data_IF_064891562430
#
_entry.id   IF_064891562430
#
_cell.length_a   1.000
_cell.length_b   1.000
_cell.length_c   1.000
_cell.angle_alpha   90.00
_cell.angle_beta   90.00
_cell.angle_gamma   90.00
#
_symmetry.space_group_name_H-M   'P 1'
#
loop_
_entity.id
_entity.type
_entity.pdbx_description
1 polymer ?
#
# COMPACT_ATOMS: atom_id res chain seq x y z
N UNK A 1 21.27 26.77 14.96
CA UNK A 1 20.77 26.21 13.28
C UNK A 1 22.06 27.33 12.78
N UNK A 2 22.05 28.72 12.63
CA UNK A 2 23.16 29.66 11.94
C UNK A 2 24.37 29.72 12.56
N UNK A 3 24.56 29.38 13.92
CA UNK A 3 25.53 29.56 14.53
C UNK A 3 26.95 28.15 14.01
N UNK A 4 26.39 27.44 13.66
CA UNK A 4 27.56 26.12 13.52
C UNK A 4 27.32 25.97 11.71
N UNK A 5 27.02 26.45 10.95
CA UNK A 5 26.65 26.54 9.58
C UNK A 5 26.50 25.16 8.67
N UNK A 6 25.38 25.03 9.44
CA UNK A 6 24.85 23.29 9.73
C UNK A 6 23.56 23.82 8.27
N UNK A 7 23.93 22.94 7.05
CA UNK A 7 22.77 23.20 6.02
C UNK A 7 21.97 21.75 5.96
N UNK A 8 20.61 22.39 5.83
CA UNK A 8 19.24 21.18 6.14
C UNK A 8 19.38 20.90 4.03
N UNK A 9 19.88 19.44 4.35
CA UNK A 9 19.79 18.87 3.15
C UNK A 9 18.56 18.61 2.97
N UNK A 10 17.17 18.93 2.37
CA UNK A 10 15.95 17.88 2.24
C UNK A 10 15.85 17.12 1.00
N UNK A 11 15.35 15.81 1.66
CA UNK A 11 15.48 14.98 0.00
C UNK A 11 14.37 15.51 -0.31
N UNK A 12 14.66 15.71 -2.25
CA UNK A 12 13.87 16.02 -3.11
C UNK A 12 12.90 15.20 -3.24
N UNK A 13 10.98 15.37 -4.02
CA UNK A 13 10.57 14.44 -3.94
C UNK A 13 10.48 13.95 -5.21
N UNK A 14 10.15 11.97 -4.52
CA UNK A 14 10.18 11.34 -6.01
C UNK A 14 9.83 11.76 -7.25
N UNK A 15 10.76 11.49 -8.52
CA UNK A 15 9.96 11.70 -9.98
C UNK A 15 9.08 11.00 -10.02
N UNK A 16 7.52 11.28 -10.13
CA UNK A 16 6.58 10.45 -10.72
C UNK A 16 7.42 10.03 -12.26
N UNK A 17 7.04 8.85 -12.51
CA UNK A 17 7.68 7.88 -13.34
C UNK A 17 6.83 7.18 -14.37
N UNK A 18 5.52 7.32 -14.15
CA UNK A 18 4.22 7.25 -14.64
C UNK A 18 4.07 8.23 -15.22
N UNK A 19 4.29 8.62 -16.04
CA UNK A 19 3.61 9.41 -17.39
C UNK A 19 2.60 8.86 -18.20
N UNK A 20 1.07 8.39 -17.64
CA UNK A 20 -0.01 8.31 -18.41
C UNK A 20 -0.07 9.04 -19.69
N UNK A 21 -0.40 8.31 -20.77
CA UNK A 21 -1.10 8.51 -22.39
C UNK A 21 -2.29 9.51 -21.72
N UNK A 22 -2.91 10.75 -22.12
CA UNK A 22 -4.06 11.35 -21.96
C UNK A 22 -5.41 10.26 -22.92
N UNK A 23 -5.05 9.65 -23.87
CA UNK A 23 -5.58 8.49 -24.73
C UNK A 23 -5.55 7.74 -23.60
N UNK A 24 -5.30 6.87 -22.94
CA UNK A 24 -5.49 5.52 -22.15
C UNK A 24 -6.56 6.04 -21.27
N UNK A 25 -7.72 4.66 -21.68
CA UNK A 25 -8.97 5.00 -20.88
C UNK A 25 -8.71 4.75 -19.13
N UNK A 26 -9.46 5.17 -18.42
CA UNK A 26 -9.23 5.47 -17.17
C UNK A 26 -10.39 4.05 -16.95
N UNK A 27 -10.03 3.45 -15.57
CA UNK A 27 -10.50 3.10 -14.98
C UNK A 27 -11.05 3.77 -13.79
N UNK A 28 -12.69 3.63 -13.37
CA UNK A 28 -12.95 4.71 -12.40
C UNK A 28 -12.28 4.24 -11.19
N UNK A 29 -12.07 5.00 -10.58
CA UNK A 29 -11.53 4.64 -8.93
C UNK A 29 -12.89 5.05 -8.13
N UNK A 30 -13.81 3.43 -7.99
CA UNK A 30 -14.52 3.31 -7.29
C UNK A 30 -14.63 3.56 -5.94
N UNK A 31 -13.44 3.24 -5.20
CA UNK A 31 -13.46 3.56 -3.33
C UNK A 31 -12.96 4.82 -3.30
N UNK A 32 -12.65 5.70 -4.25
CA UNK A 32 -12.29 7.09 -4.04
C UNK A 32 -11.48 7.50 -2.64
N UNK A 33 -10.64 6.52 -1.99
CA UNK A 33 -10.09 6.43 -0.20
C UNK A 33 -11.31 6.23 0.35
N UNK A 34 -12.56 5.97 0.08
CA UNK A 34 -13.30 5.51 1.45
C UNK A 34 -13.26 4.44 2.36
N UNK A 35 -12.56 4.43 3.08
CA UNK A 35 -11.72 3.46 3.88
C UNK A 35 -12.71 2.72 5.01
N UNK A 36 -14.17 3.51 4.93
CA UNK A 36 -14.93 2.54 5.91
C UNK A 36 -16.75 2.48 4.89
N UNK A 37 -16.68 1.16 4.29
CA UNK A 37 -17.81 0.99 3.72
C UNK A 37 -19.06 0.37 4.88
N UNK A 38 -20.24 0.49 4.95
CA UNK A 38 -21.09 0.71 5.62
C UNK A 38 -21.47 -0.65 5.86
N UNK A 39 -21.41 -1.99 4.90
CA UNK A 39 -21.72 -2.90 5.36
C UNK A 39 -20.53 -4.36 5.07
N UNK A 40 -20.19 -5.19 5.35
CA UNK A 40 -19.36 -6.45 4.97
C UNK A 40 -19.10 -6.53 3.64
N UNK A 41 -18.23 -7.10 3.38
CA UNK A 41 -17.87 -7.96 1.97
C UNK A 41 -18.40 -7.10 0.70
N UNK A 42 -17.94 -5.75 0.70
CA UNK A 42 -18.20 -5.10 0.07
C UNK A 42 -16.79 -4.30 -0.64
N UNK A 43 -16.13 -4.07 0.47
CA UNK A 43 -15.03 -3.65 -0.29
C UNK A 43 -13.24 -4.38 0.64
N UNK A 44 -12.80 -5.05 0.07
CA UNK A 44 -11.76 -5.71 0.23
C UNK A 44 -10.00 -5.06 0.33
N UNK A 45 -9.19 -5.46 0.98
CA UNK A 45 -8.21 -4.40 0.86
C UNK A 45 -7.38 -5.51 0.99
N UNK A 46 -5.90 -5.82 -0.03
CA UNK A 46 -5.00 -6.86 0.14
C UNK A 46 -4.01 -6.15 0.39
N UNK A 47 -2.77 -6.65 0.97
CA UNK A 47 -1.26 -6.09 1.57
C UNK A 47 -0.71 -7.33 1.06
N UNK A 48 0.42 -7.27 0.41
CA UNK A 48 1.60 -8.28 0.91
C UNK A 48 2.66 -7.64 1.51
N UNK A 49 2.82 -7.93 2.46
CA UNK A 49 4.14 -7.97 3.67
C UNK A 49 5.28 -8.97 3.40
N UNK A 50 6.72 -8.57 4.45
CA UNK A 50 7.24 -9.87 4.37
C UNK A 50 7.81 -10.18 5.70
N UNK A 51 7.52 -11.30 6.31
CA UNK A 51 7.67 -11.46 7.44
C UNK A 51 9.53 -12.33 7.47
N UNK A 52 10.16 -12.06 9.22
CA UNK A 52 11.31 -12.74 9.30
C UNK A 52 10.83 -13.93 10.12
N UNK A 53 11.31 -14.91 9.52
CA UNK A 53 11.43 -16.82 10.19
C UNK A 53 12.78 -17.06 10.65
N UNK A 54 12.72 -17.93 11.41
CA UNK A 54 14.37 -18.41 12.05
C UNK A 54 14.85 -18.98 10.64
N UNK A 55 14.24 -19.09 9.24
CA UNK A 55 14.24 -19.96 8.22
C UNK A 55 14.73 -19.39 7.00
N UNK A 56 14.66 -17.88 7.13
CA UNK A 56 14.55 -16.82 6.45
C UNK A 56 13.62 -15.87 6.65
N UNK A 57 14.03 -15.24 4.95
CA UNK A 57 12.47 -14.15 4.86
C UNK A 57 11.06 -15.05 4.47
N UNK A 58 9.82 -14.62 4.43
CA UNK A 58 8.99 -15.23 3.80
C UNK A 58 7.49 -13.81 3.42
N UNK A 59 7.15 -14.06 2.15
CA UNK A 59 6.21 -13.35 1.84
C UNK A 59 4.73 -13.59 2.12
N UNK A 60 3.85 -12.95 2.81
CA UNK A 60 2.71 -13.12 2.73
C UNK A 60 1.61 -12.09 2.58
N UNK A 61 0.69 -12.75 1.68
CA UNK A 61 -0.76 -12.17 0.78
C UNK A 61 -1.11 -12.08 2.60
N UNK A 62 -2.18 -10.93 2.18
CA UNK A 62 -3.03 -11.07 3.07
C UNK A 62 -3.84 -10.31 2.22
N UNK A 63 -5.78 -10.75 2.72
CA UNK A 63 -6.88 -10.07 2.58
C UNK A 63 -8.00 -10.07 3.16
N UNK A 64 -8.02 -8.24 3.69
CA UNK A 64 -9.14 -7.92 4.56
C UNK A 64 -10.10 -7.56 4.81
N UNK A 65 -11.16 -7.62 4.90
CA UNK A 65 -12.75 -7.01 4.62
C UNK A 65 -12.77 -5.59 5.64
N UNK A 66 -13.06 -4.71 4.68
CA UNK A 66 -12.75 -3.10 5.23
C UNK A 66 -13.65 -2.61 6.40
N UNK A 67 -15.07 -3.26 5.59
CA UNK A 67 -16.27 -3.04 7.21
C UNK A 67 -15.75 -3.60 8.62
N UNK A 68 -15.44 -4.64 8.56
CA UNK A 68 -15.20 -5.51 9.79
C UNK A 68 -13.71 -5.72 10.29
N UNK A 69 -12.61 -4.98 9.56
CA UNK A 69 -11.40 -5.55 9.71
C UNK A 69 -11.13 -6.73 10.26
N UNK A 70 -11.48 -7.49 9.56
CA UNK A 70 -11.51 -8.99 9.80
C UNK A 70 -10.47 -9.73 8.16
N UNK A 71 -9.77 -10.39 8.53
CA UNK A 71 -8.44 -11.12 7.49
C UNK A 71 -9.75 -12.27 6.79
N UNK A 72 -10.25 -12.33 5.59
CA UNK A 72 -10.79 -13.11 5.03
C UNK A 72 -10.00 -14.19 4.27
N UNK A 73 -8.71 -13.98 3.81
CA UNK A 73 -8.21 -15.64 3.38
C UNK A 73 -6.37 -13.94 3.82
N UNK A 74 -5.34 -15.39 3.95
CA UNK A 74 -4.38 -15.24 3.63
C UNK A 74 -3.01 -16.40 2.80
N UNK A 75 -1.83 -16.22 2.31
CA UNK A 75 -1.35 -17.54 1.36
C UNK A 75 0.21 -17.21 1.95
N UNK A 76 0.91 -18.14 2.64
CA UNK A 76 2.35 -17.42 2.77
C UNK A 76 2.77 -18.12 1.45
N UNK A 77 3.77 -17.15 0.82
CA UNK A 77 4.40 -17.34 -0.40
C UNK A 77 5.55 -17.97 0.07
N UNK A 78 5.98 -18.95 -0.78
CA UNK A 78 7.60 -19.76 -0.42
C UNK A 78 8.57 -18.87 -1.33
N UNK A 79 9.82 -18.92 -0.80
CA UNK A 79 10.73 -18.44 -1.57
C UNK A 79 10.98 -19.00 -2.42
#
# INVERSE_FOLDING_TARGET
MAKLGLIVTQRVAYKVTTKRKLSDAVADNLLNQNFNPVTSNQVWVRDVTYLRTGEGWMYLAIVMDLHSRRIVGWCPLPH
#
